data_IF_517428465580
#
_entry.id   IF_517428465580
#
_cell.length_a   1.000
_cell.length_b   1.000
_cell.length_c   1.000
_cell.angle_alpha   90.00
_cell.angle_beta   90.00
_cell.angle_gamma   90.00
#
_symmetry.space_group_name_H-M   'P 1'
#
loop_
_entity.id
_entity.type
_entity.pdbx_description
1 polymer ?
#
# COMPACT_ATOMS: atom_id res chain seq x y z
N UNK A 1 -1.34 -18.83 -1.49
CA UNK A 1 -0.94 -17.54 -0.90
C UNK A 1 0.56 -17.68 -0.96
N UNK A 2 1.41 -16.35 -1.30
CA UNK A 2 2.62 -16.21 -1.86
C UNK A 2 3.48 -16.62 -0.25
N UNK A 3 4.33 -17.41 -0.45
CA UNK A 3 5.20 -17.66 0.72
C UNK A 3 5.75 -16.65 0.70
N UNK A 4 6.77 -16.57 2.30
CA UNK A 4 7.41 -15.68 2.72
C UNK A 4 8.71 -15.24 2.24
N UNK A 5 9.05 -15.96 0.97
CA UNK A 5 10.24 -15.34 -0.01
C UNK A 5 9.68 -14.80 -1.39
N UNK A 6 8.53 -15.19 -2.02
CA UNK A 6 7.60 -14.35 -2.91
C UNK A 6 7.23 -13.15 -2.37
N UNK A 7 6.92 -13.05 -0.92
CA UNK A 7 6.37 -11.50 -0.68
C UNK A 7 7.49 -10.79 -0.57
N UNK A 8 8.74 -11.39 0.27
CA UNK A 8 10.18 -10.63 -0.10
C UNK A 8 10.01 -10.13 -1.31
N UNK A 9 10.34 -10.78 -2.33
CA UNK A 9 10.54 -10.39 -4.35
C UNK A 9 9.72 -9.56 -4.61
N UNK A 10 8.15 -9.74 -3.96
CA UNK A 10 7.23 -8.46 -4.43
C UNK A 10 7.69 -7.62 -3.76
N UNK A 11 7.92 -6.71 -2.62
CA UNK A 11 8.70 -6.22 -2.01
C UNK A 11 9.92 -5.06 -2.83
N UNK A 12 10.79 -5.87 -3.14
CA UNK A 12 12.10 -5.94 -3.80
C UNK A 12 11.43 -5.10 -4.73
N UNK A 13 10.77 -5.50 -5.62
CA UNK A 13 9.88 -4.90 -7.41
C UNK A 13 9.43 -3.59 -6.63
N UNK A 14 8.63 -3.58 -5.89
CA UNK A 14 7.82 -2.40 -5.73
C UNK A 14 8.86 -1.61 -4.98
N UNK A 15 10.00 -1.97 -4.59
CA UNK A 15 10.66 -0.85 -4.04
C UNK A 15 11.61 -0.40 -5.18
N UNK A 16 11.75 -0.76 -5.92
CA UNK A 16 12.74 -1.00 -7.07
C UNK A 16 11.87 -0.36 -8.20
N UNK A 17 11.03 0.20 -8.50
CA UNK A 17 9.97 0.30 -9.30
C UNK A 17 9.62 1.93 -9.13
N UNK A 18 10.19 2.27 -7.86
CA UNK A 18 10.70 3.88 -7.79
C UNK A 18 9.25 4.44 -6.81
N UNK A 19 8.61 3.32 -6.38
CA UNK A 19 7.57 4.28 -5.51
C UNK A 19 7.21 4.82 -4.26
N UNK A 20 8.59 4.63 -3.84
CA UNK A 20 9.09 5.06 -2.37
C UNK A 20 9.41 6.57 -3.09
N UNK A 21 9.03 7.41 -2.20
CA UNK A 21 8.72 9.25 -2.45
C UNK A 21 7.53 9.50 -3.22
N UNK A 22 6.94 8.53 -3.91
CA UNK A 22 5.47 9.46 -4.88
C UNK A 22 4.44 9.17 -3.86
N UNK A 23 3.72 10.48 -4.30
CA UNK A 23 1.76 10.68 -3.87
C UNK A 23 1.30 9.23 -4.75
N UNK A 24 0.36 9.31 -3.99
CA UNK A 24 -0.74 8.26 -4.40
C UNK A 24 -1.89 9.64 -4.77
N UNK A 25 -2.13 9.77 -5.95
CA UNK A 25 -3.01 10.61 -7.05
C UNK A 25 -4.42 10.48 -7.07
N UNK A 26 -4.93 9.14 -6.87
CA UNK A 26 -5.80 8.43 -6.95
C UNK A 26 -5.89 7.25 -6.95
N UNK A 27 -7.59 7.15 -5.98
CA UNK A 27 -7.24 5.65 -5.52
C UNK A 27 -8.78 5.02 -6.45
N UNK A 28 -8.71 3.86 -6.88
CA UNK A 28 -10.32 3.51 -7.25
C UNK A 28 -10.21 1.86 -7.29
N UNK A 29 -11.53 1.80 -6.25
CA UNK A 29 -11.80 -0.03 -5.19
C UNK A 29 -12.74 -0.13 -5.97
N UNK A 30 -12.71 -1.65 -7.14
CA UNK A 30 -13.25 -2.42 -7.75
C UNK A 30 -14.12 -3.36 -6.65
N UNK A 31 -13.55 -3.91 -5.93
CA UNK A 31 -14.03 -5.03 -5.02
C UNK A 31 -13.96 -4.48 -3.51
N UNK A 32 -14.82 -4.02 -2.99
CA UNK A 32 -15.36 -3.26 -1.89
C UNK A 32 -14.90 -4.03 -0.40
N UNK A 33 -15.07 -5.58 -0.80
CA UNK A 33 -15.00 -6.42 0.34
C UNK A 33 -13.57 -6.58 0.93
N UNK A 34 -12.37 -6.00 0.02
CA UNK A 34 -11.55 -6.54 0.04
C UNK A 34 -10.61 -5.52 0.92
N UNK A 35 -11.15 -4.67 1.50
CA UNK A 35 -11.22 -3.06 2.52
C UNK A 35 -11.77 -3.26 3.46
N UNK A 36 -10.70 -3.18 4.48
CA UNK A 36 -10.76 -3.47 6.18
C UNK A 36 -10.71 -2.34 7.06
N UNK A 37 -11.08 -2.02 8.41
CA UNK A 37 -11.97 -1.79 8.56
C UNK A 37 -13.07 -0.93 8.14
N UNK A 38 -12.70 0.20 6.79
CA UNK A 38 -13.23 1.49 6.30
C UNK A 38 -13.84 1.03 5.23
N UNK A 39 -14.80 1.91 5.16
CA UNK A 39 -15.20 2.05 3.51
C UNK A 39 -14.56 2.04 2.46
N UNK A 40 -14.39 1.64 0.93
CA UNK A 40 -13.89 1.85 -0.22
C UNK A 40 -13.53 2.92 -0.29
N UNK A 41 -14.80 4.43 0.13
CA UNK A 41 -14.91 5.77 -0.31
C UNK A 41 -13.63 6.15 0.90
N UNK A 42 -13.85 6.31 2.02
CA UNK A 42 -13.19 6.74 3.26
C UNK A 42 -11.77 5.92 3.09
N UNK A 43 -11.10 4.66 2.40
CA UNK A 43 -10.24 4.52 2.73
C UNK A 43 -9.33 5.14 1.34
N UNK A 44 -9.97 5.35 0.33
CA UNK A 44 -9.67 6.37 -1.29
C UNK A 44 -9.26 7.89 -0.34
N UNK A 45 -10.16 8.79 0.12
CA UNK A 45 -9.99 10.26 0.75
C UNK A 45 -8.91 10.12 1.80
N UNK A 46 -8.77 8.88 2.44
CA UNK A 46 -7.62 8.90 3.62
C UNK A 46 -6.09 9.25 2.59
N UNK A 47 -6.04 7.93 1.70
CA UNK A 47 -4.91 7.86 1.04
C UNK A 47 -4.68 9.09 0.17
N UNK A 48 -5.26 9.15 -0.73
CA UNK A 48 -5.36 10.13 -1.98
C UNK A 48 -4.30 11.55 -1.41
N UNK A 49 -3.02 11.64 -2.02
CA UNK A 49 -2.04 12.93 -1.86
C UNK A 49 -1.34 12.45 -0.80
N UNK A 50 -1.36 11.25 0.28
CA UNK A 50 -0.17 10.42 0.92
C UNK A 50 0.95 10.05 0.13
N UNK A 51 2.26 10.54 0.71
CA UNK A 51 3.35 9.75 -0.44
C UNK A 51 3.40 8.54 0.66
N UNK A 52 4.15 7.42 -0.10
CA UNK A 52 4.74 6.25 0.24
C UNK A 52 6.13 6.72 0.62
N UNK A 53 6.41 6.37 1.79
CA UNK A 53 7.50 6.89 2.48
C UNK A 53 8.52 5.37 2.28
N UNK A 54 8.21 4.37 2.77
CA UNK A 54 8.47 2.91 2.85
C UNK A 54 7.59 1.55 2.27
N UNK A 55 8.49 0.54 1.88
CA UNK A 55 7.80 -0.65 1.23
C UNK A 55 8.37 -1.63 1.82
N UNK A 56 7.78 -2.70 2.75
CA UNK A 56 8.34 -3.67 3.76
C UNK A 56 7.18 -4.53 3.95
N UNK A 57 8.10 -6.01 4.52
CA UNK A 57 7.23 -6.75 4.36
C UNK A 57 6.80 -7.48 5.85
N UNK A 58 5.83 -7.80 6.43
CA UNK A 58 5.69 -8.55 7.82
C UNK A 58 5.29 -9.85 7.76
N UNK A 59 5.92 -11.14 7.92
CA UNK A 59 5.55 -11.90 7.49
C UNK A 59 4.88 -12.19 6.14
N UNK A 60 3.42 -12.61 6.18
CA UNK A 60 3.08 -12.85 5.05
C UNK A 60 2.38 -11.51 3.74
N UNK A 61 2.34 -10.42 4.52
CA UNK A 61 1.76 -8.70 5.02
C UNK A 61 2.80 -7.68 3.58
N UNK A 62 2.42 -7.30 3.02
CA UNK A 62 2.87 -6.22 2.76
C UNK A 62 2.55 -5.08 3.11
N UNK A 63 3.34 -4.27 3.50
CA UNK A 63 3.04 -2.69 4.45
C UNK A 63 3.39 -1.52 4.09
N UNK A 64 2.88 -0.85 3.31
CA UNK A 64 2.92 0.79 2.63
C UNK A 64 2.96 1.26 3.81
N UNK A 65 4.20 2.50 4.34
CA UNK A 65 4.05 2.91 5.39
C UNK A 65 4.18 4.42 4.31
N UNK A 66 3.05 5.34 4.92
CA UNK A 66 2.54 6.64 3.94
C UNK A 66 3.02 7.28 5.05
N UNK A 67 3.35 9.26 4.71
CA UNK A 67 3.92 10.10 5.30
C UNK A 67 2.44 10.56 6.11
N UNK A 68 2.71 10.48 7.48
CA UNK A 68 1.42 11.12 7.96
C UNK A 68 1.63 12.21 8.38
N UNK A 69 0.41 12.95 8.50
CA UNK A 69 -0.14 14.33 9.05
C UNK A 69 -1.81 13.79 9.43
N UNK A 70 -1.52 13.26 10.54
CA UNK A 70 -2.84 12.83 11.51
C UNK A 70 -1.97 14.72 12.33
#
# INVERSE_FOLDING_TARGET
>A
MPELPEVETICQDLRSSGLVGKPIQKVSVFWHKTITPLSAEEFGVRLVGRTIIAIERRAKFINLLLDDSQ
#
